data_IF_371716006062
#
_entry.id   IF_371716006062
#
_cell.length_a   1.000
_cell.length_b   1.000
_cell.length_c   1.000
_cell.angle_alpha   90.00
_cell.angle_beta   90.00
_cell.angle_gamma   90.00
#
_symmetry.space_group_name_H-M   'P 1'
#
loop_
_entity.id
_entity.type
_entity.pdbx_description
1 polymer ?
#
# COMPACT_ATOMS: atom_id res chain seq x y z
N UNK A 1 1.80 19.55 -19.48
CA UNK A 1 2.54 20.31 -18.84
C UNK A 1 3.20 20.04 -17.45
N UNK A 2 4.39 19.44 -17.72
CA UNK A 2 5.14 18.94 -16.56
C UNK A 2 5.94 19.37 -15.62
N UNK A 3 5.33 19.81 -14.73
CA UNK A 3 6.31 20.35 -13.64
C UNK A 3 7.28 19.25 -12.93
N UNK A 4 8.49 19.74 -12.46
CA UNK A 4 9.26 19.15 -12.35
C UNK A 4 9.78 20.12 -10.64
N UNK A 5 9.76 19.04 -9.44
CA UNK A 5 10.27 19.81 -8.22
C UNK A 5 11.07 19.22 -8.22
N UNK A 6 12.34 20.71 -7.98
CA UNK A 6 13.69 20.37 -7.23
C UNK A 6 13.51 19.92 -6.44
N UNK A 7 14.50 19.23 -5.40
CA UNK A 7 14.67 19.50 -4.16
C UNK A 7 15.61 20.68 -3.45
N UNK A 8 14.97 21.45 -2.68
CA UNK A 8 15.74 22.35 -2.03
C UNK A 8 16.03 21.76 -0.51
N UNK A 9 17.13 21.10 -0.30
CA UNK A 9 17.25 21.12 1.52
C UNK A 9 17.70 22.23 1.69
N UNK A 10 16.91 22.54 2.88
CA UNK A 10 17.08 23.75 3.81
C UNK A 10 17.16 23.25 4.94
N UNK A 11 18.45 22.88 5.65
CA UNK A 11 18.39 22.31 7.37
C UNK A 11 18.13 24.07 8.56
N UNK A 12 16.89 23.91 9.03
CA UNK A 12 17.36 24.60 10.49
C UNK A 12 17.07 23.90 11.61
N UNK A 13 17.46 24.52 12.71
CA UNK A 13 17.84 24.09 14.27
C UNK A 13 16.36 24.54 14.91
N UNK A 14 16.71 23.83 16.19
CA UNK A 14 15.93 23.53 17.29
C UNK A 14 15.78 25.04 18.04
N UNK A 15 14.68 25.25 18.67
CA UNK A 15 14.54 26.06 20.12
C UNK A 15 13.12 25.70 20.79
N UNK A 16 13.61 24.80 21.36
CA UNK A 16 12.72 24.56 23.27
C UNK A 16 12.17 25.55 23.64
N UNK A 17 10.69 25.75 23.80
CA UNK A 17 10.44 26.33 25.38
C UNK A 17 9.28 25.87 26.02
N UNK A 18 9.84 25.51 27.46
CA UNK A 18 8.79 24.91 28.49
C UNK A 18 7.71 26.08 29.12
N UNK A 19 6.75 26.20 28.96
CA UNK A 19 5.95 27.09 29.95
C UNK A 19 4.71 26.19 31.03
N UNK A 20 5.14 26.00 32.51
CA UNK A 20 4.36 25.43 33.36
C UNK A 20 3.20 26.43 33.60
N UNK A 21 2.05 26.22 34.05
CA UNK A 21 1.50 27.03 34.94
C UNK A 21 -0.22 26.03 35.58
N UNK A 22 -0.03 26.32 36.71
CA UNK A 22 -0.73 25.82 37.73
C UNK A 22 -2.04 26.47 38.01
N UNK A 23 -3.01 25.96 38.53
CA UNK A 23 -4.22 26.69 39.42
C UNK A 23 -5.53 26.11 39.39
N UNK A 24 -6.03 25.17 40.09
CA UNK A 24 -6.36 25.14 41.33
C UNK A 24 -8.04 25.23 41.87
N UNK A 25 -8.54 24.25 41.95
CA UNK A 25 -9.39 24.00 42.85
C UNK A 25 -10.78 24.83 43.20
N UNK A 26 -12.00 23.95 42.79
CA UNK A 26 -13.54 23.64 43.47
C UNK A 26 -14.16 23.13 43.69
N UNK A 27 -14.43 22.73 44.97
CA UNK A 27 -15.65 21.95 45.49
C UNK A 27 -17.11 22.22 45.57
N UNK A 28 -18.24 21.86 45.16
CA UNK A 28 -19.83 21.74 45.58
C UNK A 28 -20.44 20.57 46.04
N UNK A 29 -20.55 20.06 47.16
CA UNK A 29 -21.10 18.96 47.08
C UNK A 29 -22.72 19.69 47.17
N UNK A 30 -23.46 18.84 46.24
CA UNK A 30 -25.06 17.93 46.56
C UNK A 30 -25.76 17.10 46.25
N UNK A 31 -25.94 16.32 47.29
CA UNK A 31 -26.90 14.90 47.04
C UNK A 31 -28.08 15.11 46.46
N UNK A 32 -28.58 13.87 45.90
CA UNK A 32 -29.93 13.55 46.26
C UNK A 32 -30.15 12.94 44.73
N UNK A 33 -30.34 11.77 44.62
CA UNK A 33 -31.61 10.87 43.51
C UNK A 33 -30.49 9.17 43.21
N UNK A 34 -31.43 8.62 43.83
CA UNK A 34 -31.34 7.22 43.02
C UNK A 34 -32.20 7.36 42.16
N UNK A 35 -31.58 6.79 40.58
CA UNK A 35 -32.36 6.46 39.42
C UNK A 35 -31.62 5.16 39.30
N UNK A 36 -32.41 4.09 39.35
CA UNK A 36 -31.77 2.98 38.58
C UNK A 36 -32.01 2.93 37.12
N UNK A 37 -30.77 3.78 36.36
CA UNK A 37 -30.60 3.15 35.13
C UNK A 37 -29.89 1.97 35.00
N UNK A 38 -30.93 1.14 34.58
CA UNK A 38 -30.47 -0.29 33.78
C UNK A 38 -29.44 0.50 32.74
N UNK A 39 -28.04 0.14 32.81
CA UNK A 39 -26.96 0.72 31.94
C UNK A 39 -27.11 -0.88 30.98
N UNK A 40 -28.11 -0.77 29.84
CA UNK A 40 -27.76 -1.87 28.56
C UNK A 40 -26.14 -1.25 28.02
N UNK A 41 -25.14 -1.73 28.10
CA UNK A 41 -24.04 -1.71 27.54
C UNK A 41 -23.93 -1.90 26.21
N UNK A 42 -24.81 -1.22 25.92
CA UNK A 42 -24.54 -1.99 24.19
C UNK A 42 -22.69 -1.89 24.30
N UNK A 43 -22.88 -3.12 23.69
CA UNK A 43 -21.43 -3.88 23.56
C UNK A 43 -21.28 -3.10 21.79
N UNK A 44 -20.29 -1.87 21.61
CA UNK A 44 -20.26 -1.39 20.99
C UNK A 44 -18.71 -2.47 20.20
N UNK A 45 -19.36 -3.26 19.34
CA UNK A 45 -18.82 -4.25 18.41
C UNK A 45 -17.12 -3.74 17.94
N UNK A 46 -16.38 -4.01 18.54
CA UNK A 46 -15.08 -2.77 18.21
C UNK A 46 -15.19 -2.77 16.73
N UNK A 47 -14.92 -1.74 15.56
CA UNK A 47 -14.97 -1.53 14.46
C UNK A 47 -13.61 -2.78 13.47
N UNK A 48 -13.86 -3.21 13.00
CA UNK A 48 -12.91 -3.55 12.06
C UNK A 48 -12.76 -2.57 10.96
N UNK A 49 -11.03 -3.19 10.96
CA UNK A 49 -10.03 -2.13 10.79
C UNK A 49 -8.73 -2.66 9.50
N UNK A 50 -9.01 -1.80 8.17
CA UNK A 50 -8.78 -2.24 6.96
C UNK A 50 -7.15 -1.81 6.75
N UNK A 51 -6.12 -2.61 6.49
CA UNK A 51 -4.56 -1.85 6.47
C UNK A 51 -4.02 -2.18 5.26
N UNK A 52 -3.08 -1.38 4.71
CA UNK A 52 -2.51 -1.65 3.54
C UNK A 52 -0.90 -1.78 3.81
N UNK A 53 -0.36 -2.51 3.67
CA UNK A 53 1.60 -2.36 3.53
C UNK A 53 2.12 -2.60 2.07
N UNK A 54 3.00 -2.06 1.41
CA UNK A 54 3.95 -2.03 0.50
C UNK A 54 5.67 -2.19 0.99
N UNK A 55 5.87 -3.14 0.46
CA UNK A 55 7.44 -3.25 0.40
C UNK A 55 7.68 -3.80 -0.78
N UNK A 56 8.92 -2.52 -1.31
CA UNK A 56 9.65 -2.41 -2.63
C UNK A 56 11.06 -2.37 -2.54
N UNK A 57 11.58 -3.59 -3.15
CA UNK A 57 12.98 -3.80 -3.51
C UNK A 57 13.41 -3.99 -4.89
N UNK A 58 14.50 -3.28 -4.78
CA UNK A 58 15.31 -3.23 -6.24
C UNK A 58 16.47 -3.71 -6.23
N UNK A 59 17.09 -4.40 -7.17
CA UNK A 59 18.12 -5.00 -7.29
C UNK A 59 18.89 -4.79 -8.83
N UNK A 60 19.97 -5.28 -9.03
CA UNK A 60 20.39 -4.98 -10.11
C UNK A 60 22.16 -5.90 -10.20
N UNK A 61 21.63 -6.36 -11.62
CA UNK A 61 23.11 -7.47 -11.89
C UNK A 61 23.68 -7.34 -13.53
N UNK A 62 24.68 -7.00 -13.28
CA UNK A 62 25.07 -6.24 -14.79
C UNK A 62 24.05 -4.71 -15.41
N UNK A 63 23.38 -5.12 -16.42
CA UNK A 63 22.40 -4.31 -17.09
C UNK A 63 21.32 -4.39 -16.92
N UNK A 64 20.98 -5.22 -16.16
CA UNK A 64 19.61 -5.68 -16.21
C UNK A 64 19.18 -5.10 -14.40
N UNK A 65 18.48 -4.28 -14.35
CA UNK A 65 17.49 -3.59 -12.83
C UNK A 65 16.34 -4.28 -12.84
N UNK A 66 16.08 -4.81 -11.32
CA UNK A 66 15.01 -5.64 -11.32
C UNK A 66 13.79 -4.74 -9.67
N UNK A 67 12.98 -3.76 -9.87
CA UNK A 67 12.11 -3.85 -9.05
C UNK A 67 10.63 -4.49 -8.83
N UNK A 68 11.44 -4.68 -7.37
CA UNK A 68 9.69 -5.81 -7.24
C UNK A 68 8.65 -4.77 -5.97
N UNK A 69 7.50 -5.24 -6.35
CA UNK A 69 6.87 -4.84 -5.08
C UNK A 69 5.34 -5.29 -4.71
N UNK A 70 5.95 -5.79 -3.46
CA UNK A 70 4.88 -6.63 -2.70
C UNK A 70 4.15 -6.07 -1.77
N UNK A 71 2.81 -6.03 -2.04
CA UNK A 71 1.70 -5.54 -1.38
C UNK A 71 0.67 -6.53 -0.55
N UNK A 72 0.43 -5.62 0.77
CA UNK A 72 -0.61 -6.45 1.58
C UNK A 72 -1.91 -5.72 1.72
N UNK A 73 -2.97 -6.15 1.78
CA UNK A 73 -4.17 -5.66 2.05
C UNK A 73 -4.66 -6.72 3.61
N UNK A 74 -5.51 -6.19 4.75
CA UNK A 74 -5.56 -6.77 5.76
C UNK A 74 -6.53 -6.21 6.14
N UNK A 75 -7.97 -7.12 6.42
CA UNK A 75 -8.85 -6.72 7.68
C UNK A 75 -8.93 -7.58 8.86
N UNK A 76 -8.73 -6.72 9.75
CA UNK A 76 -8.53 -6.85 11.66
C UNK A 76 -9.83 -6.96 11.52
N UNK A 77 -10.32 -7.69 12.68
CA UNK A 77 -11.67 -7.71 13.67
C UNK A 77 -11.56 -7.28 14.39
N UNK A 78 -12.61 -7.02 15.66
CA UNK A 78 -12.61 -6.23 16.62
C UNK A 78 -11.64 -6.54 17.69
N UNK A 79 -11.14 -7.82 17.74
CA UNK A 79 -10.24 -8.21 18.52
C UNK A 79 -8.96 -7.72 18.25
N UNK A 80 -8.88 -7.40 17.36
CA UNK A 80 -7.47 -6.92 16.53
C UNK A 80 -6.68 -8.41 15.76
N UNK A 81 -7.23 -9.10 15.72
CA UNK A 81 -7.07 -10.56 14.98
C UNK A 81 -7.68 -10.62 13.18
N UNK A 82 -6.16 -11.01 12.50
CA UNK A 82 -6.88 -11.40 10.96
C UNK A 82 -7.57 -11.66 10.50
N UNK A 83 -8.47 -11.34 9.87
CA UNK A 83 -9.99 -11.93 9.59
C UNK A 83 -9.79 -11.55 8.06
N UNK A 84 -8.99 -11.19 7.19
CA UNK A 84 -8.78 -11.58 5.72
C UNK A 84 -7.43 -10.63 5.21
N UNK A 85 -6.75 -11.69 4.34
CA UNK A 85 -5.67 -11.13 3.55
C UNK A 85 -5.24 -11.43 2.63
N UNK A 86 -5.43 -10.33 1.47
CA UNK A 86 -5.01 -10.40 -0.07
C UNK A 86 -3.69 -10.15 -0.27
N UNK A 87 -2.64 -10.53 -0.83
CA UNK A 87 -1.51 -10.55 -1.07
C UNK A 87 -1.64 -10.20 -3.08
N UNK A 88 -0.40 -9.62 -3.46
CA UNK A 88 -0.04 -9.17 -5.12
C UNK A 88 1.14 -9.23 -4.82
N UNK A 89 1.79 -9.10 -6.27
CA UNK A 89 2.96 -8.69 -6.36
C UNK A 89 3.49 -8.69 -7.72
N UNK A 90 4.22 -6.80 -7.99
CA UNK A 90 4.26 -6.82 -9.45
C UNK A 90 6.00 -6.10 -9.29
N UNK A 91 6.47 -7.21 -10.36
CA UNK A 91 8.16 -7.36 -10.59
C UNK A 91 8.30 -6.62 -12.18
N UNK A 92 9.22 -5.54 -11.86
CA UNK A 92 9.68 -4.79 -12.95
C UNK A 92 10.83 -5.14 -13.43
N UNK A 93 10.98 -5.22 -15.00
CA UNK A 93 12.84 -5.15 -15.43
C UNK A 93 13.20 -4.29 -16.50
N UNK A 94 13.90 -3.36 -15.73
CA UNK A 94 14.77 -2.44 -16.91
C UNK A 94 15.83 -2.73 -17.19
N UNK A 95 16.25 -2.69 -18.94
CA UNK A 95 17.37 -2.50 -19.41
C UNK A 95 18.18 -1.65 -19.09
N UNK A 96 18.95 -1.48 -19.04
CA UNK A 96 20.27 -0.61 -19.89
C UNK A 96 21.19 -0.99 -21.24
N UNK A 97 21.29 -0.45 -21.97
CA UNK A 97 22.36 -0.59 -22.86
C UNK A 97 24.08 -0.11 -22.99
N UNK A 98 24.86 -0.19 -23.51
CA UNK A 98 26.34 0.27 -23.33
C UNK A 98 26.48 1.42 -23.83
N UNK A 99 25.31 2.54 -24.37
CA UNK A 99 25.29 3.87 -24.02
C UNK A 99 23.95 4.68 -23.24
N UNK A 100 24.11 4.02 -22.51
CA UNK A 100 22.75 4.60 -21.02
C UNK A 100 21.45 4.11 -21.72
N UNK A 101 20.82 3.62 -22.88
CA UNK A 101 20.10 3.69 -23.55
C UNK A 101 19.04 3.08 -22.60
N UNK A 102 17.68 3.17 -22.05
CA UNK A 102 16.88 2.20 -21.33
C UNK A 102 15.75 1.89 -21.40
N UNK A 103 15.22 0.60 -21.79
CA UNK A 103 14.28 -0.11 -22.32
C UNK A 103 13.56 -0.36 -20.60
N UNK A 104 12.41 0.36 -20.43
CA UNK A 104 11.12 0.45 -19.50
C UNK A 104 9.93 -1.23 -19.89
N UNK A 105 9.79 -1.36 -18.89
CA UNK A 105 8.66 -3.08 -19.14
C UNK A 105 7.64 -2.46 -19.69
N UNK A 106 7.27 -3.43 -20.68
CA UNK A 106 6.14 -3.23 -21.53
C UNK A 106 4.97 -4.08 -20.83
N UNK A 107 4.77 -5.13 -20.04
CA UNK A 107 4.18 -5.80 -19.37
C UNK A 107 3.58 -4.95 -17.80
N UNK A 108 3.02 -4.71 -17.32
CA UNK A 108 2.53 -4.06 -16.07
C UNK A 108 1.64 -5.06 -15.17
N UNK A 109 1.43 -6.19 -15.86
CA UNK A 109 0.84 -6.88 -14.82
C UNK A 109 1.31 -7.77 -13.43
N UNK A 110 0.46 -7.96 -13.06
CA UNK A 110 0.66 -8.38 -11.53
C UNK A 110 1.30 -9.70 -11.67
N UNK A 111 1.18 -10.39 -10.91
CA UNK A 111 1.75 -11.97 -10.65
C UNK A 111 0.39 -12.78 -10.34
N UNK A 112 -0.59 -11.80 -9.66
CA UNK A 112 -2.19 -12.61 -9.93
C UNK A 112 -2.81 -12.53 -10.97
N UNK A 113 -2.61 -11.25 -11.85
CA UNK A 113 -2.86 -11.04 -13.33
C UNK A 113 -2.46 -11.63 -14.26
N UNK A 114 -1.42 -12.23 -14.19
CA UNK A 114 -0.48 -12.96 -14.70
C UNK A 114 -0.96 -14.34 -14.96
N UNK A 115 -1.42 -14.77 -13.80
CA UNK A 115 -2.40 -15.99 -13.79
C UNK A 115 -1.09 -17.02 -14.07
N UNK A 116 -1.66 -18.23 -14.91
CA UNK A 116 -0.67 -18.90 -15.74
C UNK A 116 0.58 -18.64 -16.50
N UNK A 117 0.45 -17.24 -17.03
CA UNK A 117 1.19 -16.74 -17.79
C UNK A 117 2.75 -16.46 -16.86
N UNK A 118 3.04 -16.38 -15.60
CA UNK A 118 3.78 -16.92 -14.30
C UNK A 118 3.68 -18.13 -13.75
N UNK A 119 4.83 -19.00 -14.35
CA UNK A 119 4.46 -20.52 -15.03
C UNK A 119 5.37 -21.38 -13.85
N UNK A 120 4.81 -20.56 -12.31
CA UNK A 120 5.74 -21.31 -10.76
C UNK A 120 4.84 -22.68 -10.98
N UNK A 121 3.88 -23.25 -11.05
CA UNK A 121 3.08 -24.40 -11.44
C UNK A 121 3.98 -25.70 -12.24
N UNK A 122 4.73 -25.24 -13.00
CA UNK A 122 5.27 -25.63 -14.06
C UNK A 122 6.76 -26.24 -12.84
N UNK A 123 7.25 -25.10 -12.02
CA UNK A 123 8.22 -25.37 -11.30
C UNK A 123 8.20 -25.92 -9.36
N UNK A 124 7.07 -25.84 -9.10
CA UNK A 124 6.78 -25.64 -7.88
C UNK A 124 6.49 -27.10 -7.61
N UNK A 125 6.60 -27.61 -6.61
CA UNK A 125 7.17 -28.43 -5.44
C UNK A 125 5.25 -29.03 -5.84
N UNK A 126 4.73 -28.04 -5.32
CA UNK A 126 3.11 -28.02 -5.31
C UNK A 126 2.05 -28.20 -6.70
N UNK A 127 2.87 -27.94 -7.52
CA UNK A 127 2.17 -27.93 -8.70
C UNK A 127 1.35 -27.27 -8.72
N UNK A 128 1.18 -25.80 -7.62
CA UNK A 128 0.42 -24.85 -7.61
C UNK A 128 0.72 -23.49 -8.60
N UNK A 129 0.12 -22.79 -8.92
CA UNK A 129 0.54 -21.48 -8.76
C UNK A 129 0.73 -20.45 -7.94
N UNK A 130 1.15 -19.38 -8.46
CA UNK A 130 1.60 -18.00 -7.46
C UNK A 130 0.25 -17.78 -6.97
N UNK A 131 -0.71 -17.40 -7.39
CA UNK A 131 -1.81 -16.92 -6.71
C UNK A 131 -2.13 -17.92 -5.65
N UNK A 132 -2.86 -19.19 -6.11
CA UNK A 132 -2.72 -20.20 -5.09
C UNK A 132 -1.87 -20.61 -3.57
N UNK A 133 -0.57 -20.50 -4.34
CA UNK A 133 0.20 -20.49 -2.74
C UNK A 133 0.45 -18.65 -2.04
N UNK A 134 0.39 -18.00 -2.69
CA UNK A 134 -0.28 -16.94 -1.71
C UNK A 134 -1.60 -16.50 -1.05
N UNK A 135 -2.85 -17.33 -1.92
CA UNK A 135 -3.86 -17.02 -0.96
C UNK A 135 -3.57 -18.49 -0.07
N UNK A 136 -3.43 -19.49 0.11
CA UNK A 136 -2.67 -20.58 0.95
C UNK A 136 -2.30 -19.73 2.21
N UNK A 137 -1.10 -19.00 2.12
CA UNK A 137 -0.02 -17.84 3.24
C UNK A 137 -1.13 -17.09 3.92
N UNK A 138 -2.30 -16.81 2.84
CA UNK A 138 -3.04 -15.69 3.21
C UNK A 138 -4.20 -16.46 4.18
N UNK A 139 -4.54 -17.28 4.04
CA UNK A 139 -5.50 -18.06 4.70
C UNK A 139 -5.51 -18.64 5.92
N UNK A 140 -3.71 -18.78 5.61
CA UNK A 140 -3.15 -19.63 6.84
C UNK A 140 -2.70 -18.59 7.95
N UNK A 141 -2.88 -17.02 7.86
CA UNK A 141 -2.33 -16.12 8.81
C UNK A 141 -3.92 -15.70 8.95
N UNK A 142 -5.06 -15.75 8.97
CA UNK A 142 -6.46 -15.58 9.46
C UNK A 142 -6.51 -16.33 10.95
N UNK A 143 -7.02 -16.05 11.95
CA UNK A 143 -7.17 -15.65 13.28
C UNK A 143 -6.39 -15.68 13.98
N UNK A 144 -5.07 -15.51 13.34
CA UNK A 144 -3.94 -15.02 14.11
C UNK A 144 -3.77 -13.57 14.47
N UNK A 145 -3.15 -13.13 15.57
CA UNK A 145 -2.91 -12.08 15.85
C UNK A 145 -1.46 -11.18 14.87
N UNK A 146 -1.40 -9.71 14.91
CA UNK A 146 -0.50 -9.35 14.28
C UNK A 146 1.17 -9.95 14.70
N UNK A 147 1.14 -10.06 16.03
CA UNK A 147 2.30 -10.48 16.70
C UNK A 147 2.57 -12.11 16.70
N UNK A 148 1.29 -12.79 16.29
CA UNK A 148 1.59 -14.33 15.91
C UNK A 148 2.40 -14.32 14.28
N UNK A 149 1.71 -13.67 13.54
CA UNK A 149 2.09 -13.23 12.18
C UNK A 149 3.30 -13.10 12.07
N UNK A 150 3.74 -12.20 12.75
CA UNK A 150 5.51 -11.68 12.39
C UNK A 150 6.44 -12.49 13.05
N UNK A 151 5.98 -13.85 14.06
CA UNK A 151 6.91 -14.25 14.59
C UNK A 151 6.50 -16.13 13.16
N UNK A 152 6.27 -16.27 12.48
CA UNK A 152 6.52 -16.91 11.64
C UNK A 152 7.87 -17.07 11.22
N UNK A 153 8.66 -18.54 11.56
CA UNK A 153 9.62 -18.96 11.30
C UNK A 153 10.41 -18.88 9.49
N UNK A 154 10.98 -19.15 9.10
CA UNK A 154 11.49 -18.82 7.19
C UNK A 154 12.48 -19.97 7.65
N UNK A 155 12.76 -20.53 5.97
CA UNK A 155 14.52 -20.83 5.82
C UNK A 155 15.42 -19.46 5.92
N UNK A 156 17.03 -19.75 5.12
CA UNK A 156 17.55 -18.86 4.90
C UNK A 156 17.36 -18.19 3.29
N UNK A 157 16.22 -19.16 2.49
CA UNK A 157 15.56 -18.54 1.19
C UNK A 157 14.58 -18.12 1.71
N UNK A 158 13.85 -17.94 2.57
CA UNK A 158 12.90 -16.98 3.44
C UNK A 158 11.45 -17.97 2.93
N UNK A 159 11.30 -19.44 2.77
CA UNK A 159 10.58 -20.10 2.88
C UNK A 159 10.10 -20.34 4.20
N UNK A 160 8.76 -20.78 4.21
CA UNK A 160 7.98 -20.91 5.65
C UNK A 160 8.64 -22.29 5.64
N UNK A 161 9.00 -22.58 7.16
CA UNK A 161 9.19 -23.93 8.03
C UNK A 161 7.79 -24.63 8.24
N UNK A 162 6.85 -24.24 9.26
CA UNK A 162 5.57 -24.61 9.15
C UNK A 162 4.88 -25.69 8.45
N UNK A 163 4.94 -26.82 8.22
CA UNK A 163 4.48 -27.71 7.98
C UNK A 163 3.10 -27.90 7.53
N UNK A 164 2.21 -27.10 8.19
CA UNK A 164 0.79 -27.12 7.78
C UNK A 164 0.92 -26.23 6.61
N UNK A 165 1.70 -24.45 6.41
CA UNK A 165 1.91 -23.96 5.72
C UNK A 165 2.35 -24.23 4.51
N UNK A 166 3.57 -25.26 4.45
CA UNK A 166 4.37 -25.83 3.59
C UNK A 166 3.72 -26.32 2.52
N UNK A 167 2.50 -27.26 3.36
CA UNK A 167 1.35 -28.41 2.60
C UNK A 167 1.13 -27.25 1.46
N UNK A 168 0.67 -26.00 1.71
CA UNK A 168 0.07 -24.86 0.60
C UNK A 168 0.45 -23.70 0.09
N UNK A 169 1.95 -23.55 0.35
CA UNK A 169 2.98 -22.03 0.08
C UNK A 169 4.45 -22.95 0.01
N UNK A 170 4.92 -22.98 -1.00
CA UNK A 170 6.38 -23.31 -0.48
C UNK A 170 7.54 -21.97 -1.42
N UNK A 171 6.46 -20.60 -1.49
CA UNK A 171 7.34 -19.99 -2.04
C UNK A 171 7.94 -18.93 -1.00
N UNK A 172 9.22 -17.75 -1.26
CA UNK A 172 9.74 -17.05 -0.05
C UNK A 172 8.39 -16.39 0.41
N UNK A 173 8.15 -16.37 1.47
CA UNK A 173 7.30 -15.55 1.90
C UNK A 173 7.41 -14.51 2.90
N UNK A 174 8.92 -14.04 2.95
CA UNK A 174 9.28 -12.92 3.80
C UNK A 174 8.86 -11.80 3.45
N UNK A 175 9.32 -11.41 1.97
CA UNK A 175 8.41 -10.09 1.67
C UNK A 175 6.80 -9.81 1.87
N UNK A 176 6.32 -10.71 1.93
CA UNK A 176 4.48 -10.57 1.70
C UNK A 176 4.89 -10.69 3.57
N UNK A 177 5.48 -11.47 4.53
CA UNK A 177 5.23 -11.25 6.07
C UNK A 177 5.12 -10.19 6.19
N UNK A 178 6.01 -9.23 5.64
CA UNK A 178 6.59 -8.04 5.91
C UNK A 178 5.93 -7.07 5.68
N UNK A 179 5.24 -7.28 4.69
CA UNK A 179 3.68 -6.37 4.30
C UNK A 179 2.86 -6.50 5.06
N UNK A 180 2.27 -7.87 5.30
CA UNK A 180 1.29 -7.79 6.25
C UNK A 180 1.24 -7.24 7.26
N UNK A 181 2.91 -7.33 8.28
CA UNK A 181 3.25 -6.14 9.64
C UNK A 181 2.88 -5.30 9.15
N UNK A 182 3.77 -4.30 8.13
CA UNK A 182 3.35 -3.12 7.86
C UNK A 182 1.41 -2.97 7.69
N UNK A 183 0.62 -3.75 7.08
CA UNK A 183 -0.86 -3.56 7.07
C UNK A 183 -1.19 -3.85 8.73
N UNK A 184 -0.96 -4.66 9.06
CA UNK A 184 -1.55 -4.70 10.35
C UNK A 184 -1.22 -3.40 11.25
N UNK A 185 0.33 -2.73 11.47
CA UNK A 185 0.70 -1.79 11.73
C UNK A 185 -0.71 -0.38 11.73
N UNK A 186 -0.95 -0.29 10.29
CA UNK A 186 -0.97 0.56 9.85
C UNK A 186 -2.83 0.85 9.67
N UNK A 187 -3.33 0.02 9.90
CA UNK A 187 -4.95 -0.83 9.72
C UNK A 187 -5.69 0.49 10.85
N UNK A 188 -6.62 0.67 10.14
CA UNK A 188 -7.39 1.60 10.72
C UNK A 188 -9.05 1.54 10.42
N UNK A 189 -9.27 1.88 11.41
CA UNK A 189 -11.53 1.88 11.26
C UNK A 189 -11.99 2.62 10.39
N UNK A 190 -12.57 2.08 9.42
CA UNK A 190 -12.71 3.30 7.84
C UNK A 190 -13.95 2.77 7.22
N UNK A 191 -14.57 1.88 8.17
CA UNK A 191 -16.35 2.17 7.84
C UNK A 191 -16.99 0.16 6.99
N UNK A 192 -15.05 -0.76 6.85
CA UNK A 192 -15.29 -1.60 6.94
C UNK A 192 -16.39 -2.80 7.99
N UNK A 193 -17.03 -3.38 7.37
CA UNK A 193 -17.85 -4.33 8.66
C UNK A 193 -17.72 -6.18 8.42
N UNK A 194 -18.63 -6.61 9.60
CA UNK A 194 -18.05 -8.25 9.38
C UNK A 194 -18.93 -8.67 7.87
N UNK A 195 -18.34 -9.42 7.01
CA UNK A 195 -19.03 -9.55 5.97
C UNK A 195 -18.39 -9.12 4.49
N UNK A 196 -17.51 -7.73 5.29
CA UNK A 196 -16.87 -7.76 3.49
C UNK A 196 -16.13 -8.00 3.05
N UNK A 197 -16.14 -8.21 1.76
CA UNK A 197 -15.14 -8.76 1.03
C UNK A 197 -13.93 -7.48 1.11
N UNK A 198 -12.66 -8.45 1.03
CA UNK A 198 -11.37 -7.53 1.08
C UNK A 198 -10.89 -7.91 -0.41
N UNK A 199 -10.25 -7.20 -0.58
CA UNK A 199 -9.46 -6.73 -2.45
C UNK A 199 -8.39 -5.46 -2.60
N UNK A 200 -7.43 -6.31 -3.23
CA UNK A 200 -6.03 -5.39 -3.21
C UNK A 200 -5.73 -5.22 -4.76
N UNK A 201 -5.69 -3.63 -5.31
CA UNK A 201 -4.99 -3.53 -6.46
C UNK A 201 -3.56 -2.54 -6.17
N UNK A 202 -2.98 -2.84 -7.26
CA UNK A 202 -2.02 -2.21 -7.82
C UNK A 202 -1.83 -2.07 -9.70
N UNK A 203 -1.50 -0.96 -9.48
CA UNK A 203 -1.42 -0.08 -10.72
C UNK A 203 0.41 -0.06 -10.95
N UNK A 204 0.98 0.04 -11.77
CA UNK A 204 2.42 0.60 -12.07
C UNK A 204 2.58 1.04 -13.05
N UNK A 205 3.46 2.34 -13.33
CA UNK A 205 3.70 3.10 -14.80
C UNK A 205 5.28 3.46 -14.77
N UNK A 206 5.40 3.88 -16.23
CA UNK A 206 6.74 4.79 -16.13
C UNK A 206 6.73 6.08 -16.17
N UNK A 207 7.72 6.08 -14.39
CA UNK A 207 7.77 7.24 -13.76
C UNK A 207 9.10 8.15 -14.20
N UNK A 208 10.11 8.01 -15.40
CA UNK A 208 11.23 8.29 -15.51
C UNK A 208 11.07 9.39 -16.43
N UNK A 209 11.88 10.39 -16.70
CA UNK A 209 11.65 11.88 -16.82
C UNK A 209 12.31 12.02 -18.79
N UNK A 210 13.10 10.64 -18.53
CA UNK A 210 13.71 10.29 -20.21
C UNK A 210 13.99 8.88 -20.51
N UNK A 211 14.89 8.69 -21.73
CA UNK A 211 15.41 7.32 -21.80
C UNK A 211 16.46 6.91 -22.24
N UNK A 212 17.41 7.86 -21.42
CA UNK A 212 18.78 7.85 -21.68
C UNK A 212 19.46 8.49 -20.83
N UNK A 213 20.65 8.23 -20.16
CA UNK A 213 21.68 8.59 -19.62
C UNK A 213 22.51 9.27 -20.69
N UNK A 214 23.09 10.55 -20.30
CA UNK A 214 24.22 11.20 -21.12
C UNK A 214 25.64 10.95 -19.72
N UNK A 215 26.70 11.69 -20.81
CA UNK A 215 28.01 11.96 -20.06
C UNK A 215 27.88 13.02 -18.97
N UNK A 216 26.71 13.80 -18.93
CA UNK A 216 26.27 14.89 -18.38
C UNK A 216 25.91 14.83 -17.05
N UNK A 217 24.71 13.71 -17.26
CA UNK A 217 23.91 13.30 -16.59
C UNK A 217 23.25 12.07 -16.37
N UNK A 218 23.20 11.40 -15.07
CA UNK A 218 22.69 9.95 -15.30
C UNK A 218 21.03 9.91 -15.34
N UNK A 219 20.30 9.30 -15.63
CA UNK A 219 18.81 8.92 -15.79
C UNK A 219 18.31 7.96 -14.67
N UNK A 220 17.50 8.73 -14.02
CA UNK A 220 16.18 8.03 -13.02
C UNK A 220 15.18 7.18 -13.77
N UNK A 221 15.63 5.70 -14.07
CA UNK A 221 14.65 4.76 -14.50
C UNK A 221 13.90 4.75 -13.18
N UNK A 222 12.36 5.02 -13.47
CA UNK A 222 11.37 5.79 -12.41
C UNK A 222 10.44 4.25 -12.88
N UNK A 223 9.48 3.83 -11.88
CA UNK A 223 8.44 3.00 -11.87
C UNK A 223 8.13 3.50 -10.77
N UNK A 224 6.63 3.38 -11.00
CA UNK A 224 5.37 4.69 -10.40
C UNK A 224 4.67 3.45 -10.07
N UNK A 225 4.45 3.26 -8.58
CA UNK A 225 3.91 1.68 -7.99
C UNK A 225 2.12 2.67 -7.33
N UNK A 226 1.10 2.61 -7.54
CA UNK A 226 0.04 2.68 -6.44
C UNK A 226 -0.91 1.58 -6.08
N UNK A 227 -1.35 1.52 -5.56
CA UNK A 227 -1.84 0.64 -4.26
C UNK A 227 -2.84 0.76 -3.73
N UNK A 228 -3.92 0.21 -3.68
CA UNK A 228 -4.72 0.22 -2.92
C UNK A 228 -5.82 -1.13 -2.19
N UNK A 229 -5.93 -1.15 -1.33
CA UNK A 229 -6.90 -2.20 -0.44
C UNK A 229 -8.12 -1.68 -0.37
N UNK A 230 -9.30 -2.28 -0.69
CA UNK A 230 -10.31 -1.79 -0.47
C UNK A 230 -11.48 -3.24 -0.09
N UNK A 231 -12.51 -2.25 1.32
CA UNK A 231 -13.42 -3.61 1.51
C UNK A 231 -14.45 -3.31 0.79
N UNK A 232 -15.72 -3.92 0.26
CA UNK A 232 -16.59 -4.12 -0.29
C UNK A 232 -17.44 -4.57 0.49
N UNK A 233 -19.17 -4.22 0.27
CA UNK A 233 -20.12 -4.93 0.42
C UNK A 233 -20.73 -5.99 -0.25
N UNK A 234 -21.99 -6.65 0.55
CA UNK A 234 -22.69 -7.33 -0.49
C UNK A 234 -23.09 -7.48 -2.00
N UNK A 235 -22.96 -5.75 -1.77
CA UNK A 235 -23.85 -5.13 -2.93
C UNK A 235 -22.85 -4.73 -3.84
N UNK A 236 -21.61 -4.54 -3.70
CA UNK A 236 -20.47 -4.38 -4.54
C UNK A 236 -20.10 -2.69 -3.63
N UNK A 237 -20.77 -2.06 -3.19
CA UNK A 237 -20.14 -0.74 -2.61
C UNK A 237 -18.79 -0.30 -1.30
N UNK A 238 -18.15 -0.08 -1.88
CA UNK A 238 -16.86 0.04 -0.99
C UNK A 238 -17.55 1.15 0.13
N UNK A 239 -16.69 -0.09 1.40
CA UNK A 239 -17.10 0.27 2.77
C UNK A 239 -15.87 0.75 3.00
N UNK A 240 -14.57 0.60 3.12
CA UNK A 240 -13.35 1.08 3.32
C UNK A 240 -12.43 0.90 2.02
N UNK A 241 -11.30 2.28 2.06
CA UNK A 241 -10.40 2.07 0.97
C UNK A 241 -9.12 2.53 2.04
N UNK A 242 -7.92 2.31 1.25
CA UNK A 242 -6.46 2.63 1.95
C UNK A 242 -5.44 2.67 0.85
N UNK A 243 -4.48 3.26 0.32
CA UNK A 243 -3.73 3.80 -0.23
C UNK A 243 -2.37 4.41 -0.55
N UNK A 244 -1.57 3.98 -1.15
CA UNK A 244 -0.62 4.45 -0.67
C UNK A 244 0.01 4.43 -2.34
N UNK A 245 1.39 4.57 -2.54
CA UNK A 245 2.16 5.16 -3.72
C UNK A 245 3.97 4.88 -3.23
N UNK A 246 4.36 3.88 -4.37
CA UNK A 246 6.37 3.91 -4.22
C UNK A 246 6.48 4.18 -5.53
N UNK A 247 7.64 5.00 -5.11
CA UNK A 247 8.03 5.71 -6.61
C UNK A 247 9.85 5.28 -6.49
N UNK A 248 9.89 3.66 -6.92
CA UNK A 248 11.02 3.52 -6.65
C UNK A 248 12.40 3.78 -8.28
N UNK A 249 13.23 4.53 -8.38
CA UNK A 249 14.48 4.69 -9.10
C UNK A 249 15.42 4.06 -9.15
N UNK A 250 15.80 3.19 -10.69
CA UNK A 250 17.58 2.64 -10.39
C UNK A 250 18.26 4.37 -11.42
N UNK A 251 19.20 4.34 -11.11
CA UNK A 251 19.87 5.70 -11.36
C UNK A 251 21.03 4.49 -12.57
N UNK A 252 20.87 5.09 -13.58
CA UNK A 252 21.34 4.59 -14.89
C UNK A 252 22.59 5.33 -15.46
N UNK A 253 23.86 5.02 -15.41
CA UNK A 253 24.99 5.90 -16.04
C UNK A 253 25.24 5.54 -17.32
N UNK A 254 25.94 6.56 -18.14
CA UNK A 254 26.03 7.02 -19.10
C UNK A 254 26.57 5.74 -20.33
N UNK A 255 27.31 4.67 -19.16
CA UNK A 255 27.82 3.51 -19.99
C UNK A 255 26.18 2.10 -20.11
N UNK A 256 25.55 2.37 -19.27
CA UNK A 256 24.76 1.56 -18.70
C UNK A 256 24.96 0.94 -17.34
N UNK A 257 25.84 1.49 -16.65
CA UNK A 257 25.77 0.65 -15.35
C UNK A 257 24.31 1.68 -14.59
N UNK A 258 23.72 0.02 -13.55
CA UNK A 258 22.77 0.59 -12.61
C UNK A 258 23.08 0.51 -11.84
N UNK A 259 22.61 1.62 -10.57
CA UNK A 259 22.80 1.56 -9.05
C UNK A 259 21.32 2.14 -8.75
N UNK A 260 21.23 1.09 -7.66
CA UNK A 260 19.89 0.79 -6.99
C UNK A 260 20.31 1.93 -4.83
N UNK A 261 18.98 2.09 -5.42
CA UNK A 261 18.66 2.72 -4.02
C UNK A 261 18.77 2.22 -2.86
N UNK A 262 19.54 2.51 -1.40
CA UNK A 262 19.27 1.82 -0.32
C UNK A 262 18.41 1.19 -0.13
N UNK A 263 17.19 1.80 -0.15
CA UNK A 263 15.63 1.92 0.57
C UNK A 263 14.67 2.58 -0.28
N UNK A 264 13.39 1.67 -0.39
CA UNK A 264 12.46 2.67 -1.27
C UNK A 264 11.55 2.43 0.52
N UNK A 265 10.81 4.26 0.03
CA UNK A 265 9.75 4.04 1.00
C UNK A 265 8.70 4.45 0.03
N UNK A 266 7.41 4.13 0.83
CA UNK A 266 6.25 4.35 0.46
C UNK A 266 5.97 6.02 1.20
N UNK A 267 5.17 6.52 0.18
CA UNK A 267 4.90 8.24 0.17
C UNK A 267 3.79 8.15 1.16
N UNK A 268 2.94 7.00 2.05
CA UNK A 268 2.79 7.24 3.33
C UNK A 268 3.55 6.94 4.63
N UNK A 269 5.01 6.22 4.19
CA UNK A 269 5.85 6.11 5.06
C UNK A 269 6.93 7.38 5.06
N UNK A 270 6.93 8.32 4.06
CA UNK A 270 7.60 9.39 3.86
C UNK A 270 6.59 10.27 4.46
N UNK A 271 5.29 10.24 4.83
CA UNK A 271 4.24 11.37 5.89
C UNK A 271 4.66 12.99 5.46
N UNK A 272 4.63 13.29 6.46
CA UNK A 272 5.21 14.58 6.18
C UNK A 272 6.78 15.03 5.44
N UNK A 273 7.74 14.41 5.64
CA UNK A 273 8.71 14.18 5.03
C UNK A 273 8.89 13.94 3.29
N UNK A 274 7.40 14.03 2.67
CA UNK A 274 7.37 13.78 1.07
C UNK A 274 7.46 15.52 0.56
N UNK A 275 7.08 16.20 1.72
CA UNK A 275 7.00 18.06 1.70
C UNK A 275 6.32 18.58 0.32
N UNK A 276 4.74 18.26 -0.03
CA UNK A 276 4.18 18.60 -0.65
C UNK A 276 3.26 19.33 0.47
N UNK A 277 2.85 19.80 1.11
CA UNK A 277 1.63 20.92 2.04
C UNK A 277 2.11 22.16 1.17
N UNK A 278 3.14 22.54 1.22
CA UNK A 278 3.29 23.96 0.94
C UNK A 278 3.13 24.52 -0.40
N UNK A 279 3.33 23.10 -1.31
CA UNK A 279 2.63 23.16 -2.87
C UNK A 279 1.57 22.66 -3.20
N UNK A 280 0.99 22.23 -2.04
CA UNK A 280 -0.52 22.11 -2.21
C UNK A 280 -1.81 23.05 -2.25
N UNK A 281 -2.76 23.18 -2.76
CA UNK A 281 -3.63 24.07 -3.36
C UNK A 281 -4.87 23.80 -1.89
N UNK A 282 -5.20 22.68 -1.26
CA UNK A 282 -5.25 22.86 0.12
C UNK A 282 -4.44 22.50 1.18
N UNK A 283 -3.41 22.66 0.90
CA UNK A 283 -2.53 22.64 2.21
C UNK A 283 -1.73 21.33 2.94
N UNK A 284 -2.49 20.18 2.11
CA UNK A 284 -2.50 19.17 2.64
C UNK A 284 -0.76 18.35 2.23
N UNK A 285 -0.56 17.51 2.73
CA UNK A 285 0.46 16.72 2.67
C UNK A 285 -0.53 15.35 1.33
N UNK A 286 1.19 14.64 1.03
CA UNK A 286 0.44 13.79 0.09
C UNK A 286 -0.44 12.55 0.64
N UNK A 287 -0.23 12.08 1.58
CA UNK A 287 -0.49 10.90 2.41
C UNK A 287 -2.46 11.48 2.91
N UNK A 288 -2.65 12.95 3.20
CA UNK A 288 -3.77 13.30 3.51
C UNK A 288 -4.73 13.69 1.94
N UNK A 289 -4.10 13.74 0.73
CA UNK A 289 -4.75 13.71 -0.31
C UNK A 289 -5.22 12.18 -0.78
N UNK A 290 -4.51 11.25 -0.60
CA UNK A 290 -4.42 10.02 -0.98
C UNK A 290 -5.84 9.33 -0.02
N UNK A 291 -5.77 9.69 1.30
CA UNK A 291 -7.11 9.74 2.28
C UNK A 291 -7.85 10.56 1.80
N UNK A 292 -8.00 11.44 1.70
CA UNK A 292 -9.27 12.25 0.85
C UNK A 292 -10.00 11.04 -0.64
N UNK A 293 -8.96 10.91 -1.44
CA UNK A 293 -9.29 10.36 -2.45
C UNK A 293 -10.41 8.21 -1.70
N UNK A 294 -9.56 8.03 -1.01
CA UNK A 294 -10.14 6.90 -0.68
C UNK A 294 -11.36 7.42 0.03
N UNK A 295 -11.69 7.95 1.29
CA UNK A 295 -12.72 8.59 1.36
C UNK A 295 -14.04 8.93 0.40
N UNK A 296 -13.33 9.41 -0.67
CA UNK A 296 -14.40 9.97 -1.38
C UNK A 296 -15.16 8.19 -2.28
N UNK A 297 -14.27 7.60 -2.54
CA UNK A 297 -14.76 6.12 -2.45
C UNK A 297 -15.63 5.04 -2.24
N UNK A 298 -16.38 5.81 -0.67
CA UNK A 298 -16.64 5.14 -0.20
C UNK A 298 -18.16 5.09 -0.37
N UNK A 299 -18.81 4.20 -0.55
CA UNK A 299 -20.60 4.12 -0.72
C UNK A 299 -20.27 3.85 -2.56
N UNK A 300 -19.70 4.08 -3.01
CA UNK A 300 -19.34 3.79 -4.43
C UNK A 300 -19.52 2.52 -4.84
N UNK A 301 -19.87 2.39 -6.17
CA UNK A 301 -19.50 1.04 -7.14
C UNK A 301 -18.31 1.05 -7.69
N UNK A 302 -18.21 0.06 -8.56
CA UNK A 302 -16.74 -0.17 -9.56
C UNK A 302 -17.18 0.91 -11.02
N UNK A 303 -19.05 0.79 -11.05
CA UNK A 303 -19.43 1.46 -12.38
C UNK A 303 -19.68 2.95 -11.97
N UNK A 304 -19.32 3.16 -10.67
CA UNK A 304 -19.45 4.87 -10.62
C UNK A 304 -17.75 5.11 -10.52
N UNK A 305 -16.91 4.36 -10.06
CA UNK A 305 -15.67 5.06 -9.76
C UNK A 305 -15.03 4.96 -11.22
N UNK A 306 -15.61 4.50 -12.49
CA UNK A 306 -15.09 4.12 -13.59
C UNK A 306 -15.92 5.57 -14.19
N UNK A 307 -16.31 6.20 -13.58
CA UNK A 307 -16.55 7.56 -14.17
C UNK A 307 -16.19 9.02 -13.67
N UNK A 308 -15.43 8.29 -12.52
CA UNK A 308 -14.62 9.76 -11.98
C UNK A 308 -13.72 10.52 -12.90
N UNK A 309 -13.83 11.57 -13.16
CA UNK A 309 -12.91 12.10 -14.02
C UNK A 309 -11.46 12.30 -13.09
N UNK A 310 -10.71 11.71 -14.49
CA UNK A 310 -9.28 11.40 -14.12
C UNK A 310 -8.04 12.50 -13.77
N UNK A 311 -9.34 13.97 -14.84
CA UNK A 311 -8.39 15.29 -14.46
C UNK A 311 -8.29 15.93 -13.15
N UNK A 312 -9.42 15.08 -11.87
CA UNK A 312 -9.85 15.87 -11.03
C UNK A 312 -11.08 16.71 -11.51
N UNK A 313 -11.44 16.82 -12.36
CA UNK A 313 -12.42 18.21 -12.05
C UNK A 313 -13.88 17.82 -11.93
N UNK A 314 -14.18 16.42 -10.79
CA UNK A 314 -15.22 16.91 -9.60
C UNK A 314 -15.20 17.46 -8.69
N UNK A 315 -15.85 17.92 -8.07
CA UNK A 315 -15.72 19.12 -7.57
C UNK A 315 -15.99 18.87 -5.94
N UNK A 316 -16.82 17.55 -5.58
CA UNK A 316 -16.53 17.14 -4.46
C UNK A 316 -15.19 16.50 -4.19
N UNK A 317 -14.24 15.80 -5.60
CA UNK A 317 -13.61 15.42 -5.01
C UNK A 317 -12.50 16.63 -5.07
N UNK A 318 -11.94 17.16 -5.58
CA UNK A 318 -11.36 18.39 -5.76
C UNK A 318 -11.26 18.85 -3.93
N UNK A 319 -12.25 19.12 -3.37
CA UNK A 319 -12.06 19.59 -2.17
C UNK A 319 -11.88 19.16 -1.03
N UNK A 320 -11.38 17.39 -1.49
CA UNK A 320 -10.84 17.08 -0.94
C UNK A 320 -9.55 16.20 -1.29
N UNK A 321 -9.16 16.12 -2.64
CA UNK A 321 -7.68 16.18 -3.13
C UNK A 321 -7.98 17.31 -4.72
N UNK A 322 -6.33 16.85 -4.74
CA UNK A 322 -5.73 18.04 -6.11
C UNK A 322 -4.55 17.38 -6.28
N UNK A 323 -4.08 16.31 -6.44
CA UNK A 323 -3.35 14.82 -6.51
C UNK A 323 -4.35 14.25 -8.09
N UNK A 324 -3.01 13.81 -8.96
CA UNK A 324 -3.45 13.46 -9.68
C UNK A 324 -4.03 11.85 -9.32
N UNK A 325 -5.34 11.34 -9.93
CA UNK A 325 -6.10 10.71 -9.46
C UNK A 325 -6.20 9.05 -10.39
N UNK A 326 -6.03 9.49 -11.58
CA UNK A 326 -6.03 8.19 -12.85
C UNK A 326 -5.27 6.91 -12.15
N UNK A 327 -4.32 7.03 -11.11
CA UNK A 327 -3.34 5.74 -11.42
C UNK A 327 -4.06 5.19 -9.86
N UNK A 328 -4.62 6.17 -9.17
CA UNK A 328 -5.80 5.50 -7.78
C UNK A 328 -6.88 4.61 -8.54
N UNK A 329 -7.20 5.68 -9.48
CA UNK A 329 -9.20 4.56 -10.23
C UNK A 329 -8.25 3.40 -10.64
N UNK A 330 -6.73 3.62 -11.58
CA UNK A 330 -6.72 2.63 -12.42
C UNK A 330 -6.40 0.93 -11.22
N UNK A 331 -5.83 1.34 -9.97
CA UNK A 331 -5.76 0.13 -9.26
C UNK A 331 -6.67 0.07 -8.35
N UNK A 332 -7.57 0.87 -8.07
CA UNK A 332 -9.14 0.69 -7.31
C UNK A 332 -9.82 -0.23 -8.43
N UNK A 333 -10.03 0.10 -9.62
CA UNK A 333 -10.74 -0.96 -10.51
C UNK A 333 -9.83 -2.28 -10.98
N UNK A 334 -9.05 -2.02 -10.56
CA UNK A 334 -8.12 -3.91 -10.77
C UNK A 334 -8.57 -4.64 -9.35
N UNK A 335 -8.38 -3.85 -8.15
CA UNK A 335 -9.05 -4.14 -7.43
C UNK A 335 -10.06 -4.76 -7.51
N UNK A 336 -11.09 -4.27 -7.58
CA UNK A 336 -12.37 -4.89 -7.48
C UNK A 336 -13.16 -5.53 -8.87
N UNK A 337 -12.10 -5.87 -9.81
CA UNK A 337 -12.18 -6.86 -10.57
C UNK A 337 -11.73 -8.34 -10.64
N UNK A 338 -10.97 -7.97 -9.52
CA UNK A 338 -10.51 -9.84 -8.48
C UNK A 338 -11.12 -10.38 -8.62
N UNK A 339 -10.99 -11.84 -9.10
CA UNK A 339 -11.82 -13.07 -8.96
C UNK A 339 -12.06 -13.18 -7.53
N UNK A 340 -13.61 -13.63 -6.75
CA UNK A 340 -13.77 -14.38 -5.78
C UNK A 340 -13.10 -15.41 -5.46
N UNK A 341 -12.06 -15.44 -4.26
CA UNK A 341 -11.04 -16.34 -3.96
C UNK A 341 -12.10 -16.98 -2.96
#
# INVERSE_FOLDING_TARGET
MIRHYHRLFLGCAAAAMLLSACGQSGSSSSSGGLNSATDSASSQTAAYRTGLGIVTNADAEDRVGKITTTAAAVLLDGEGKICAVVLDELESSITADGSGTVKMPSDWRTKRQMGKDYPLDKVSSLNRGWAEQADAFGSYLVGMTPEQASKLETDEEGRPKDPDLVSGCTIAVEPYRQAVEKACANARALGAAQGDRLTLGIHAENGSSGTAATDDQDLDAQVDFTVLALTMDAQGHVTSAVGDMAEPALTISADGGIDTPDRVQSKQELGDSYGMRGASALGKEWYEHAEGYCSYLRGKTAAEIRKIPADGSDADLASLCTIEVDAFQKAALDALQQPLS
#
